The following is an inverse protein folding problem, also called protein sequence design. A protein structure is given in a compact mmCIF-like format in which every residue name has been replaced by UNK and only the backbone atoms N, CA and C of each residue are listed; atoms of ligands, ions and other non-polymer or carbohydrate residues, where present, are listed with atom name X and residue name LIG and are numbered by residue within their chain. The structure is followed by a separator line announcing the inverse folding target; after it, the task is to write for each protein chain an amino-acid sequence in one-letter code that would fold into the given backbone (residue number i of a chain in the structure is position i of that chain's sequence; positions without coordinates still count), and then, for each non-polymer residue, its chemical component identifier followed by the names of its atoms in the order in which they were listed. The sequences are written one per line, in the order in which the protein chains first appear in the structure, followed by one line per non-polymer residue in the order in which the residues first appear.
data_IF_100090514215
#
_entry.id   IF_100090514215
#
_cell.length_a   1.000
_cell.length_b   1.000
_cell.length_c   1.000
_cell.angle_alpha   90.00
_cell.angle_beta   90.00
_cell.angle_gamma   90.00
#
_symmetry.space_group_name_H-M   'P 1'
#
loop_
_entity.id
_entity.type
_entity.pdbx_description
1 polymer ?
#
# COMPACT_ATOMS: atom_id res chain seq x y z
N UNK A 1 -58.24 -51.85 10.23
CA UNK A 1 -56.81 -52.69 11.00
C UNK A 1 -55.82 -52.07 10.31
N UNK A 2 -55.41 -51.18 10.65
CA UNK A 2 -54.19 -51.09 11.14
C UNK A 2 -52.68 -51.24 9.95
N UNK A 3 -52.53 -49.78 9.72
CA UNK A 3 -50.83 -49.48 10.29
C UNK A 3 -49.52 -49.98 10.06
N UNK A 4 -48.67 -50.22 9.16
CA UNK A 4 -47.66 -48.95 9.54
C UNK A 4 -46.93 -48.65 8.99
N UNK A 5 -46.49 -47.22 8.79
CA UNK A 5 -45.28 -46.63 7.85
C UNK A 5 -44.26 -46.75 7.88
N UNK A 6 -43.54 -46.78 6.21
CA UNK A 6 -42.34 -47.08 6.35
C UNK A 6 -41.57 -45.73 6.56
N UNK A 7 -40.81 -45.56 7.87
CA UNK A 7 -40.50 -44.23 8.21
C UNK A 7 -38.76 -44.15 8.04
N UNK A 8 -38.01 -43.16 7.43
CA UNK A 8 -36.84 -42.79 7.96
C UNK A 8 -35.66 -43.60 7.09
N UNK A 9 -35.59 -43.24 5.76
CA UNK A 9 -34.05 -43.00 4.50
C UNK A 9 -34.37 -42.33 3.77
N UNK A 10 -34.21 -40.74 4.26
CA UNK A 10 -34.46 -39.33 3.58
C UNK A 10 -33.33 -38.49 4.52
N UNK A 11 -32.13 -38.14 5.11
CA UNK A 11 -31.31 -37.72 5.31
C UNK A 11 -30.70 -37.11 4.13
N UNK A 12 -31.02 -36.18 3.08
CA UNK A 12 -30.95 -35.59 2.04
C UNK A 12 -29.33 -34.71 2.87
N UNK A 13 -28.04 -34.92 2.60
CA UNK A 13 -27.26 -34.02 2.92
C UNK A 13 -27.65 -32.97 2.34
N UNK A 14 -27.76 -31.68 2.29
CA UNK A 14 -28.06 -30.53 2.30
C UNK A 14 -26.55 -29.90 2.04
N UNK A 15 -25.84 -30.41 1.03
CA UNK A 15 -24.04 -30.04 0.42
C UNK A 15 -24.49 -28.65 -0.09
N UNK A 16 -25.02 -27.75 0.85
CA UNK A 16 -25.10 -26.38 -0.05
C UNK A 16 -23.52 -25.69 -0.32
N UNK A 17 -23.54 -25.39 -1.83
CA UNK A 17 -22.74 -25.42 -2.40
C UNK A 17 -21.83 -23.94 -2.02
N UNK A 18 -20.70 -24.23 -0.88
CA UNK A 18 -20.27 -22.85 -1.03
C UNK A 18 -19.75 -22.12 -1.88
N UNK A 19 -20.53 -21.26 -2.05
CA UNK A 19 -20.04 -19.98 -3.34
C UNK A 19 -18.70 -19.40 -2.77
N UNK A 20 -17.61 -20.17 -2.89
CA UNK A 20 -16.44 -19.28 -2.71
C UNK A 20 -16.25 -18.28 -3.69
N UNK A 21 -16.10 -17.17 -3.16
CA UNK A 21 -15.81 -15.70 -3.21
C UNK A 21 -15.30 -15.97 -4.55
N UNK A 22 -14.97 -15.83 -5.54
CA UNK A 22 -13.23 -15.82 -6.47
C UNK A 22 -12.98 -13.74 -6.02
N UNK A 23 -11.86 -14.67 -5.53
CA UNK A 23 -10.98 -13.29 -5.04
C UNK A 23 -10.72 -12.53 -6.38
N UNK A 24 -10.97 -10.78 -5.97
CA UNK A 24 -10.50 -10.14 -7.09
C UNK A 24 -9.38 -10.07 -7.40
N UNK A 25 -9.13 -9.58 -9.04
CA UNK A 25 -7.72 -9.62 -9.48
C UNK A 25 -7.01 -8.61 -9.24
N UNK A 26 -7.49 -7.77 -8.53
CA UNK A 26 -7.02 -6.39 -8.36
C UNK A 26 -6.24 -6.63 -6.53
N UNK A 27 -7.19 -7.56 -6.14
CA UNK A 27 -6.66 -7.33 -4.60
C UNK A 27 -5.34 -8.14 -4.48
N UNK A 28 -4.27 -7.79 -4.17
CA UNK A 28 -3.23 -8.45 -3.58
C UNK A 28 -2.73 -8.21 -2.10
N UNK A 29 -1.99 -9.30 -1.96
CA UNK A 29 -1.83 -9.59 -0.54
C UNK A 29 -0.36 -8.39 0.04
N UNK A 30 -0.57 -7.24 0.90
CA UNK A 30 0.33 -6.48 0.92
C UNK A 30 1.74 -6.90 1.18
N UNK A 31 1.86 -8.33 1.69
CA UNK A 31 3.18 -8.45 2.63
C UNK A 31 3.78 -9.47 1.45
N UNK A 32 2.85 -9.58 0.39
CA UNK A 32 3.51 -10.25 -0.50
C UNK A 32 4.14 -9.52 -1.83
N UNK A 33 3.81 -7.85 -1.76
CA UNK A 33 4.06 -7.29 -2.66
C UNK A 33 6.21 -6.96 -2.39
N UNK A 34 6.84 -7.11 -3.63
CA UNK A 34 8.27 -6.87 -3.17
C UNK A 34 9.02 -5.64 -3.66
N UNK A 35 8.52 -5.09 -4.48
CA UNK A 35 9.19 -3.54 -4.72
C UNK A 35 7.82 -2.65 -5.03
N UNK A 36 8.06 -1.62 -5.00
CA UNK A 36 7.08 -0.22 -5.51
C UNK A 36 8.06 0.31 -6.22
N UNK A 37 7.39 1.05 -7.44
CA UNK A 37 7.97 1.99 -8.02
C UNK A 37 7.14 3.38 -8.40
N UNK A 38 7.34 4.04 -7.98
CA UNK A 38 6.56 5.56 -7.32
C UNK A 38 7.17 6.85 -8.26
N UNK A 39 6.20 7.62 -9.04
CA UNK A 39 6.35 8.89 -9.74
C UNK A 39 5.71 10.13 -9.26
N UNK A 40 6.64 11.01 -9.18
CA UNK A 40 5.68 12.37 -9.27
C UNK A 40 4.49 12.59 -10.00
N UNK A 41 4.38 12.46 -11.05
CA UNK A 41 3.22 12.77 -12.44
C UNK A 41 2.33 11.64 -12.15
N UNK A 42 2.36 10.68 -11.14
CA UNK A 42 1.11 9.89 -11.44
C UNK A 42 0.14 10.13 -10.05
N UNK A 43 -1.14 9.95 -10.32
CA UNK A 43 -2.06 9.15 -9.53
C UNK A 43 -1.97 7.92 -8.66
N UNK A 44 -2.62 7.76 -7.59
CA UNK A 44 -2.52 5.95 -7.34
C UNK A 44 -3.81 5.66 -7.61
N UNK A 45 -4.14 4.12 -8.13
CA UNK A 45 -5.15 3.50 -8.69
C UNK A 45 -6.18 3.79 -7.02
N UNK A 46 -7.36 3.84 -7.10
CA UNK A 46 -8.39 4.15 -6.04
C UNK A 46 -9.83 3.46 -6.47
N UNK A 47 -10.67 3.04 -5.35
CA UNK A 47 -12.11 2.18 -5.23
C UNK A 47 -13.06 2.97 -4.17
N UNK A 48 -12.17 3.41 -2.77
CA UNK A 48 -12.69 3.39 -1.82
C UNK A 48 -12.99 5.18 -0.98
N UNK A 49 -11.92 5.73 -1.54
CA UNK A 49 -10.72 6.85 -1.41
C UNK A 49 -10.71 7.27 -2.89
N UNK A 50 -10.79 8.89 -2.80
CA UNK A 50 -10.21 9.51 -3.70
C UNK A 50 -8.54 9.19 -4.37
N UNK A 51 -8.49 8.91 -5.41
CA UNK A 51 -7.09 9.09 -6.01
C UNK A 51 -5.82 9.81 -5.45
N UNK A 52 -4.68 10.08 -5.01
CA UNK A 52 -4.16 10.50 -4.23
C UNK A 52 -2.84 10.77 -5.10
N UNK A 53 -1.39 11.51 -5.13
CA UNK A 53 -0.42 11.60 -6.00
C UNK A 53 0.48 10.58 -5.46
N UNK A 54 0.89 9.65 -6.30
CA UNK A 54 1.64 8.70 -5.77
C UNK A 54 3.22 9.13 -4.99
N UNK A 55 3.66 10.03 -4.76
CA UNK A 55 5.00 10.63 -4.31
C UNK A 55 4.04 11.95 -3.95
N UNK A 56 4.23 11.99 -2.14
CA UNK A 56 4.19 13.36 -1.82
C UNK A 56 4.96 14.02 -0.83
N UNK A 57 5.70 15.28 -1.24
CA UNK A 57 6.92 15.61 -0.42
C UNK A 57 6.17 16.51 0.61
N UNK A 58 6.92 16.19 2.00
CA UNK A 58 6.68 17.22 2.97
C UNK A 58 8.13 17.37 3.66
N UNK A 59 8.32 18.54 4.18
CA UNK A 59 9.29 18.95 5.22
C UNK A 59 9.50 20.46 4.49
N UNK A 60 10.82 21.19 4.98
CA UNK A 60 11.53 22.35 4.60
C UNK A 60 11.71 22.26 2.86
N UNK A 61 12.60 21.44 2.77
CA UNK A 61 13.38 21.31 1.27
C UNK A 61 12.38 21.44 -0.26
N UNK A 62 11.10 20.77 0.33
CA UNK A 62 9.70 20.24 -0.74
C UNK A 62 9.47 21.95 -1.51
N UNK A 63 9.81 22.58 -1.36
CA UNK A 63 9.97 24.23 -2.22
C UNK A 63 11.21 25.05 -2.95
N UNK A 64 12.19 23.37 -2.60
CA UNK A 64 13.41 23.78 -3.34
C UNK A 64 13.39 22.55 -4.73
N UNK A 65 13.12 21.43 -4.40
CA UNK A 65 13.41 20.02 -5.31
C UNK A 65 11.90 19.10 -5.20
N UNK A 66 11.62 18.29 -5.47
CA UNK A 66 10.73 17.25 -5.39
C UNK A 66 11.34 15.82 -6.21
N UNK A 67 11.25 14.82 -5.77
CA UNK A 67 11.70 13.58 -6.41
C UNK A 67 10.87 13.33 -7.07
N UNK A 68 10.97 12.69 -8.65
CA UNK A 68 10.76 12.39 -9.74
C UNK A 68 10.07 10.62 -9.26
N UNK A 69 10.94 9.93 -9.12
CA UNK A 69 10.86 8.95 -9.02
C UNK A 69 11.62 8.38 -7.52
N UNK A 70 10.90 7.06 -7.03
CA UNK A 70 11.19 6.22 -5.82
C UNK A 70 10.93 5.28 -6.33
N UNK A 71 12.07 4.25 -5.42
CA UNK A 71 11.64 2.73 -5.62
C UNK A 71 11.89 2.13 -4.30
N UNK A 72 10.61 1.92 -3.66
CA UNK A 72 10.21 1.13 -2.14
C UNK A 72 10.56 -0.49 -2.30
N UNK A 73 11.60 -1.14 -1.39
CA UNK A 73 11.79 -2.39 -1.61
C UNK A 73 11.31 -2.79 -0.19
N UNK A 74 10.38 -3.94 -0.10
CA UNK A 74 9.57 -4.43 1.60
C UNK A 74 11.22 -5.52 1.74
N UNK A 75 11.37 -5.25 3.12
CA UNK A 75 12.67 -5.61 3.49
C UNK A 75 11.62 -7.04 4.71
N UNK A 76 10.73 -7.36 4.65
CA UNK A 76 9.90 -7.94 5.87
C UNK A 76 9.25 -6.95 6.20
N UNK A 77 8.46 -7.66 7.39
CA UNK A 77 7.67 -6.88 8.48
C UNK A 77 8.22 -7.34 9.98
N UNK A 78 7.79 -6.33 10.48
CA UNK A 78 8.16 -6.14 11.97
C UNK A 78 7.28 -6.80 12.82
N UNK A 79 6.42 -6.11 13.28
CA UNK A 79 5.62 -6.46 14.44
C UNK A 79 4.55 -7.74 13.90
N UNK A 80 3.91 -7.37 12.85
CA UNK A 80 3.23 -8.71 12.62
C UNK A 80 3.25 -8.69 11.12
N UNK A 81 2.55 -9.30 10.12
CA UNK A 81 2.74 -10.03 8.86
C UNK A 81 2.51 -8.84 7.77
N UNK A 82 1.57 -7.78 8.54
CA UNK A 82 1.11 -6.52 8.04
C UNK A 82 1.83 -5.55 7.95
N UNK A 83 2.68 -5.06 8.93
CA UNK A 83 3.86 -4.19 9.32
C UNK A 83 4.72 -4.45 8.73
N UNK A 84 4.96 -4.17 7.53
CA UNK A 84 5.67 -4.03 6.63
C UNK A 84 7.06 -2.97 6.60
N UNK A 85 7.88 -3.28 6.62
CA UNK A 85 9.04 -2.48 6.59
C UNK A 85 9.82 -2.25 5.32
N UNK A 86 9.56 -1.02 4.93
CA UNK A 86 9.88 -0.29 3.71
C UNK A 86 11.38 0.11 3.49
N UNK A 87 12.16 -0.22 2.61
CA UNK A 87 13.35 0.99 2.13
C UNK A 87 13.15 1.35 1.30
N UNK A 88 13.13 2.56 1.14
CA UNK A 88 12.44 3.96 0.03
C UNK A 88 13.81 4.34 -0.20
N UNK A 89 14.44 4.52 -1.40
CA UNK A 89 15.89 5.23 -2.41
C UNK A 89 15.01 5.72 -3.11
N UNK A 90 15.78 7.05 -3.58
CA UNK A 90 15.16 8.41 -4.94
C UNK A 90 16.66 8.43 -5.14
N UNK A 91 17.11 8.88 -6.73
CA UNK A 91 17.87 9.92 -7.15
C UNK A 91 17.43 10.99 -6.88
N UNK A 92 18.73 12.11 -6.27
CA UNK A 92 18.52 13.24 -5.99
C UNK A 92 19.74 14.00 -6.08
N UNK A 93 20.25 15.11 -6.17
CA UNK A 93 20.85 16.50 -6.43
C UNK A 93 21.79 16.04 -4.70
N UNK A 94 22.97 16.42 -4.35
CA UNK A 94 23.63 16.00 -3.30
C UNK A 94 23.35 17.47 -1.74
N UNK A 95 22.59 18.12 -2.75
CA UNK A 95 21.90 19.14 -1.81
C UNK A 95 20.55 18.76 -0.90
N UNK A 96 20.52 17.67 -0.97
CA UNK A 96 19.22 16.99 -0.79
C UNK A 96 19.37 15.39 -0.11
N UNK A 97 18.76 15.52 0.99
CA UNK A 97 18.48 14.15 1.38
C UNK A 97 17.34 13.51 2.10
N UNK A 98 16.87 12.37 2.14
CA UNK A 98 15.28 11.87 2.48
C UNK A 98 15.46 11.73 4.18
N UNK A 99 14.67 11.88 4.29
CA UNK A 99 14.19 11.83 6.32
C UNK A 99 13.26 10.88 6.07
N UNK A 100 11.98 10.63 7.02
CA UNK A 100 11.27 9.30 6.61
C UNK A 100 10.69 9.48 5.67
N UNK A 101 10.33 8.29 5.22
CA UNK A 101 9.40 8.06 4.21
C UNK A 101 8.82 6.62 4.96
N UNK A 102 6.92 7.22 4.70
CA UNK A 102 5.65 6.19 4.74
C UNK A 102 5.16 6.27 3.52
N UNK A 103 5.13 4.20 3.35
CA UNK A 103 4.24 3.86 2.14
C UNK A 103 3.46 3.65 2.91
N UNK A 104 1.75 3.87 1.59
CA UNK A 104 0.56 4.47 2.02
C UNK A 104 -0.32 3.38 0.89
N UNK A 105 -0.72 2.77 1.38
CA UNK A 105 -1.47 1.63 0.30
C UNK A 105 -3.59 1.68 0.54
N UNK A 106 -3.86 2.15 -0.08
CA UNK A 106 -5.83 1.91 0.06
C UNK A 106 -5.88 0.21 0.10
N UNK A 107 -6.36 -0.76 1.36
CA UNK A 107 -6.87 -1.80 1.62
C UNK A 107 -8.29 -2.15 0.62
N UNK A 108 -8.04 -3.32 0.77
CA UNK A 108 -8.96 -3.65 -0.41
C UNK A 108 -10.67 -3.53 -0.09
N UNK A 109 -10.90 -4.46 1.25
CA UNK A 109 -12.38 -4.08 1.48
C UNK A 109 -12.27 -3.21 2.14
N UNK A 110 -11.80 -2.75 3.48
CA UNK A 110 -11.80 -1.99 4.61
C UNK A 110 -10.06 -1.33 4.67
N UNK A 111 -9.61 -0.46 6.09
CA UNK A 111 -8.55 0.47 6.30
C UNK A 111 -7.58 -1.14 6.95
N UNK A 112 -8.41 -1.81 7.44
CA UNK A 112 -7.45 -3.21 8.01
C UNK A 112 -7.73 -4.29 7.30
N UNK A 113 -7.55 -4.43 6.17
CA UNK A 113 -7.64 -5.54 5.19
C UNK A 113 -6.01 -5.42 4.56
N UNK A 114 -5.58 -6.83 5.11
CA UNK A 114 -4.50 -7.43 4.40
C UNK A 114 -4.17 -7.43 3.13
N UNK A 115 -5.02 -7.13 1.79
CA UNK A 115 -5.14 -7.14 0.96
C UNK A 115 -5.63 -5.65 0.88
N UNK A 116 -4.54 -5.44 -0.30
CA UNK A 116 -4.82 -3.61 -0.92
C UNK A 116 -4.97 -3.69 -2.46
N UNK A 117 -5.83 -2.64 -2.53
CA UNK A 117 -5.94 -2.65 -4.15
C UNK A 117 -4.73 -2.36 -4.98
N UNK A 118 -3.91 -3.21 -5.43
CA UNK A 118 -3.34 -3.16 -7.19
C UNK A 118 -3.57 -1.59 -7.30
N UNK A 119 -1.82 -1.09 -7.49
CA UNK A 119 -1.55 0.24 -7.78
C UNK A 119 -2.03 2.09 -7.29
N UNK A 120 -2.32 0.81 -5.90
CA UNK A 120 -2.85 2.00 -4.62
C UNK A 120 -1.90 3.30 -3.66
N UNK A 121 -0.90 2.40 -3.76
CA UNK A 121 0.23 2.49 -2.87
C UNK A 121 0.94 3.62 -3.54
N UNK A 122 1.06 4.96 -2.16
CA UNK A 122 1.99 6.33 -2.63
C UNK A 122 2.74 5.84 -1.60
N UNK A 123 3.50 7.11 -1.12
CA UNK A 123 4.50 7.33 -0.46
C UNK A 123 4.63 9.31 -0.28
N UNK A 124 4.65 9.22 1.23
CA UNK A 124 4.83 10.60 1.17
C UNK A 124 6.12 9.91 1.96
N UNK A 125 7.13 11.34 1.46
CA UNK A 125 8.63 11.64 1.95
C UNK A 125 8.98 12.82 2.87
N UNK A 126 9.88 12.69 3.35
CA UNK A 126 10.34 14.00 4.54
C UNK A 126 11.61 14.17 3.43
N UNK A 127 11.72 15.53 3.15
CA UNK A 127 12.88 16.22 2.52
C UNK A 127 13.32 17.23 3.03
N UNK A 128 15.01 16.71 3.33
CA UNK A 128 15.55 17.66 3.73
C UNK A 128 16.91 18.13 3.11
N UNK A 129 17.29 19.47 3.23
CA UNK A 129 19.03 19.82 3.21
C UNK A 129 19.71 18.89 3.33
N UNK A 130 20.73 19.04 2.87
CA UNK A 130 22.56 18.46 3.58
C UNK A 130 22.44 19.53 3.80
N UNK A 131 24.27 19.50 4.31
CA UNK A 131 24.80 20.60 4.70
C UNK A 131 25.86 21.48 3.88
N UNK A 132 25.76 20.75 2.80
CA UNK A 132 25.61 21.53 0.72
C UNK A 132 24.43 22.32 1.13
N UNK A 133 23.38 21.59 0.76
CA UNK A 133 21.83 22.40 1.04
C UNK A 133 22.16 23.55 1.69
N UNK A 134 21.98 23.65 2.60
CA UNK A 134 21.87 24.80 3.96
C UNK A 134 22.64 25.62 3.55
N UNK A 135 23.85 25.28 2.87
CA UNK A 135 25.16 26.72 2.78
C UNK A 135 24.41 27.50 1.75
N UNK A 136 23.44 26.81 0.44
CA UNK A 136 22.64 27.01 -0.49
C UNK A 136 21.60 27.50 -0.77
N UNK A 137 20.93 27.35 0.29
CA UNK A 137 19.54 27.00 0.40
C UNK A 137 18.84 27.83 1.63
N UNK A 138 19.45 27.58 2.51
CA UNK A 138 19.16 27.92 4.40
C UNK A 138 18.70 28.99 4.80
N UNK A 139 19.66 30.34 3.97
CA UNK A 139 19.29 31.94 4.26
C UNK A 139 17.67 32.08 3.25
N UNK A 140 17.10 31.16 2.37
CA UNK A 140 15.65 30.92 1.66
C UNK A 140 14.32 31.00 2.61
N UNK A 141 14.68 30.42 4.10
CA UNK A 141 14.03 29.92 5.33
C UNK A 141 12.92 30.81 5.12
#
# INVERSE_FOLDING_TARGET
MQLLQPLLLALLTLTTPSLAAKKPKDAILLSSVKTLTLRSNALTSHRRVSAVPQLKCVGPACKHHNVERMRCTNQGSSYNEEDIEWSCVADMPSDFKLGSTEVICEGYANRDDPYVLKGSCGVEYRLLLTEQGEERFGKSG
#
